data_IF_756452687028
#
_entry.id   IF_756452687028
#
_cell.length_a   1.000
_cell.length_b   1.000
_cell.length_c   1.000
_cell.angle_alpha   90.00
_cell.angle_beta   90.00
_cell.angle_gamma   90.00
#
_symmetry.space_group_name_H-M   'P 1'
#
loop_
_entity.id
_entity.type
_entity.pdbx_description
1 polymer ?
#
# COMPACT_ATOMS: atom_id res chain seq x y z
N UNK A 1 -18.63 -40.75 8.19
CA UNK A 1 -18.56 -39.59 9.00
C UNK A 1 -17.03 -38.99 8.31
N UNK A 2 -17.36 -38.87 6.92
CA UNK A 2 -16.59 -37.63 6.16
C UNK A 2 -16.82 -36.05 7.03
N UNK A 3 -15.29 -35.94 7.32
CA UNK A 3 -15.18 -34.72 8.01
C UNK A 3 -15.50 -33.52 6.68
N UNK A 4 -16.15 -32.89 6.84
CA UNK A 4 -16.13 -31.29 6.09
C UNK A 4 -14.33 -30.69 5.71
N UNK A 5 -13.65 -30.86 4.95
CA UNK A 5 -12.67 -30.50 5.00
C UNK A 5 -12.76 -28.79 5.43
N UNK A 6 -13.00 -27.79 6.53
CA UNK A 6 -13.02 -26.46 5.76
C UNK A 6 -11.57 -25.88 5.11
N UNK A 7 -12.97 -24.95 4.12
CA UNK A 7 -12.05 -24.78 2.83
C UNK A 7 -10.74 -23.90 3.37
N UNK A 8 -9.40 -23.78 2.86
CA UNK A 8 -8.54 -23.45 3.41
C UNK A 8 -8.93 -21.64 3.29
N UNK A 9 -8.70 -21.17 4.37
CA UNK A 9 -9.15 -19.48 5.12
C UNK A 9 -8.35 -18.71 4.27
N UNK A 10 -7.20 -18.92 3.72
CA UNK A 10 -6.15 -18.91 2.71
C UNK A 10 -6.26 -18.47 1.31
N UNK A 11 -7.13 -18.86 0.81
CA UNK A 11 -7.78 -18.88 -0.85
C UNK A 11 -8.18 -17.91 -1.27
N UNK A 12 -9.20 -16.79 -0.07
CA UNK A 12 -9.60 -15.62 -0.37
C UNK A 12 -9.07 -14.37 -0.41
N UNK A 13 -7.77 -14.59 0.74
CA UNK A 13 -6.81 -13.59 0.78
C UNK A 13 -5.84 -13.04 -0.27
N UNK A 14 -5.86 -14.35 -1.07
CA UNK A 14 -4.89 -14.52 -1.85
C UNK A 14 -5.39 -13.49 -3.09
N UNK A 15 -6.36 -13.62 -3.42
CA UNK A 15 -7.11 -13.06 -4.41
C UNK A 15 -7.03 -11.40 -4.52
N UNK A 16 -7.27 -10.80 -3.20
CA UNK A 16 -7.53 -9.71 -2.86
C UNK A 16 -5.86 -8.69 -2.82
N UNK A 17 -4.84 -9.71 -2.80
CA UNK A 17 -3.22 -9.39 -2.95
C UNK A 17 -3.03 -9.27 -4.60
N UNK A 18 -3.39 -10.55 -5.19
CA UNK A 18 -3.25 -10.33 -6.46
C UNK A 18 -3.83 -9.70 -7.70
N UNK A 19 -4.98 -8.89 -7.25
CA UNK A 19 -5.30 -7.60 -7.35
C UNK A 19 -5.40 -6.44 -7.43
N UNK A 20 -4.56 -5.97 -6.10
CA UNK A 20 -3.91 -4.59 -5.64
C UNK A 20 -2.87 -4.12 -6.90
N UNK A 21 -1.69 -5.69 -7.63
CA UNK A 21 -0.35 -5.61 -7.86
C UNK A 21 -0.61 -6.23 -9.48
N UNK A 22 -2.10 -6.28 -10.18
CA UNK A 22 -2.01 -6.77 -11.32
C UNK A 22 -2.29 -5.40 -12.10
N UNK A 23 -0.87 -4.53 -12.10
CA UNK A 23 -0.96 -2.96 -12.83
C UNK A 23 0.30 -3.38 -14.13
N UNK A 24 0.33 -2.50 -14.73
CA UNK A 24 2.07 -2.85 -15.41
C UNK A 24 2.91 -2.72 -15.03
N UNK A 25 3.36 -1.98 -13.53
CA UNK A 25 4.46 -2.30 -13.05
C UNK A 25 4.76 -3.79 -12.56
N UNK A 26 3.71 -4.89 -12.58
CA UNK A 26 4.08 -5.59 -12.73
C UNK A 26 5.26 -6.62 -13.63
N UNK A 27 5.09 -6.12 -14.96
CA UNK A 27 5.44 -6.45 -16.06
C UNK A 27 7.43 -5.63 -15.98
N UNK A 28 7.48 -4.48 -15.82
CA UNK A 28 8.61 -3.71 -15.50
C UNK A 28 9.54 -4.42 -14.83
N UNK A 29 10.44 -4.26 -15.03
CA UNK A 29 12.22 -5.32 -15.05
C UNK A 29 12.40 -5.05 -13.78
N UNK A 30 12.36 -3.61 -13.72
CA UNK A 30 12.89 -2.70 -12.33
C UNK A 30 11.92 -3.09 -10.97
N UNK A 31 10.71 -3.21 -11.07
CA UNK A 31 9.96 -3.17 -10.25
C UNK A 31 8.97 -4.30 -9.98
N UNK A 32 9.23 -5.56 -11.48
CA UNK A 32 8.87 -6.64 -11.00
C UNK A 32 9.13 -7.37 -9.91
N UNK A 33 10.25 -7.87 -9.42
CA UNK A 33 10.95 -8.11 -8.19
C UNK A 33 9.83 -7.76 -6.90
N UNK A 34 9.92 -6.58 -6.93
CA UNK A 34 9.18 -5.81 -5.59
C UNK A 34 7.82 -6.28 -5.65
N UNK A 35 7.02 -5.87 -6.36
CA UNK A 35 5.53 -6.78 -6.88
C UNK A 35 5.74 -7.58 -6.27
N UNK A 36 6.26 -8.74 -7.15
CA UNK A 36 6.16 -10.09 -6.55
C UNK A 36 6.31 -10.08 -4.71
N UNK A 37 7.20 -9.66 -4.79
CA UNK A 37 7.26 -9.45 -3.18
C UNK A 37 6.23 -9.19 -2.21
N UNK A 38 5.65 -7.99 -2.88
CA UNK A 38 4.91 -7.74 -2.18
C UNK A 38 3.26 -8.86 -2.09
N UNK A 39 2.94 -8.88 -3.22
CA UNK A 39 2.03 -9.91 -3.87
C UNK A 39 2.36 -11.04 -2.86
N UNK A 40 2.89 -11.99 -2.22
CA UNK A 40 3.53 -12.72 -1.99
C UNK A 40 3.45 -12.85 -0.21
N UNK A 41 3.18 -11.59 0.32
CA UNK A 41 3.73 -11.31 1.63
C UNK A 41 2.96 -9.81 2.16
N UNK A 42 1.59 -10.05 2.32
CA UNK A 42 0.93 -9.33 2.51
C UNK A 42 1.39 -8.24 4.14
N UNK A 43 2.13 -9.11 5.32
CA UNK A 43 2.47 -8.21 6.23
C UNK A 43 3.94 -7.79 6.05
N UNK A 44 4.36 -7.81 4.80
CA UNK A 44 5.69 -6.95 4.31
C UNK A 44 5.27 -5.76 3.60
N UNK A 45 4.25 -6.26 2.83
CA UNK A 45 3.44 -4.61 2.04
C UNK A 45 3.15 -3.93 3.05
N UNK A 46 2.62 -4.12 4.04
CA UNK A 46 1.71 -3.08 4.89
C UNK A 46 2.83 -2.57 5.75
N UNK A 47 3.74 -3.22 6.29
CA UNK A 47 5.17 -2.47 7.31
C UNK A 47 5.43 -1.46 5.96
N UNK A 48 5.75 -2.01 4.79
CA UNK A 48 6.45 -1.19 3.83
C UNK A 48 5.95 -0.01 3.26
N UNK A 49 4.80 -0.17 3.45
CA UNK A 49 3.50 1.00 2.84
C UNK A 49 3.28 2.01 4.21
N UNK A 50 3.70 1.66 4.95
CA UNK A 50 3.47 2.52 6.56
C UNK A 50 4.84 3.49 6.14
N UNK A 51 6.07 3.04 6.16
CA UNK A 51 7.20 3.33 6.12
C UNK A 51 7.30 4.75 4.74
N UNK A 52 6.46 4.26 3.70
CA UNK A 52 6.53 5.24 2.36
C UNK A 52 5.62 6.46 3.06
N UNK A 53 4.34 5.83 3.40
CA UNK A 53 3.57 7.02 3.18
C UNK A 53 4.26 8.04 4.77
N UNK A 54 4.53 7.72 5.62
CA UNK A 54 5.71 8.66 6.59
C UNK A 54 6.69 9.39 6.01
N UNK A 55 7.47 8.84 4.87
CA UNK A 55 8.57 9.36 4.03
C UNK A 55 7.89 10.48 3.05
N UNK A 56 6.50 10.05 2.18
CA UNK A 56 6.16 10.88 1.33
C UNK A 56 5.61 12.35 2.34
N UNK A 57 4.49 12.09 3.25
CA UNK A 57 4.31 13.04 4.20
C UNK A 57 5.18 14.20 4.67
N UNK A 58 6.66 13.93 4.66
CA UNK A 58 7.73 14.77 5.45
C UNK A 58 8.19 15.39 4.30
N UNK A 59 7.70 15.21 2.58
CA UNK A 59 8.44 15.97 1.61
C UNK A 59 7.85 17.61 1.31
N UNK A 60 8.46 18.02 1.13
CA UNK A 60 8.69 19.63 0.74
C UNK A 60 6.98 20.36 2.16
N UNK A 61 7.02 19.66 3.36
CA UNK A 61 6.08 20.55 4.13
C UNK A 61 7.17 21.86 5.25
N UNK A 62 5.66 22.63 5.14
CA UNK A 62 6.08 24.04 5.64
C UNK A 62 6.30 24.13 7.07
N UNK A 63 7.04 24.03 7.89
CA UNK A 63 7.13 24.33 9.30
C UNK A 63 8.11 25.69 9.80
N UNK A 64 7.44 25.45 11.42
CA UNK A 64 7.80 26.50 12.27
C UNK A 64 6.93 27.64 11.78
N UNK A 65 7.45 28.62 11.15
CA UNK A 65 6.55 30.00 10.90
C UNK A 65 6.34 30.43 9.83
N UNK A 66 6.71 29.34 8.26
CA UNK A 66 6.73 29.03 7.19
C UNK A 66 4.54 28.83 7.06
N UNK A 67 4.17 29.03 6.40
CA UNK A 67 2.62 29.31 5.75
C UNK A 67 1.66 29.64 7.10
N UNK A 68 0.36 29.10 6.56
CA UNK A 68 -0.67 29.45 7.23
C UNK A 68 -1.33 28.42 7.82
N UNK A 69 -2.26 28.46 8.83
CA UNK A 69 -3.51 27.20 9.54
C UNK A 69 -4.67 27.81 8.35
N UNK A 70 -4.95 27.31 7.52
CA UNK A 70 -6.11 27.30 6.75
C UNK A 70 -7.33 26.93 6.87
N UNK A 71 -8.42 27.81 8.05
CA UNK A 71 -9.57 27.97 8.01
C UNK A 71 -10.81 26.91 7.14
N UNK A 72 -10.33 27.03 5.76
CA UNK A 72 -11.23 26.86 4.75
C UNK A 72 -10.03 25.95 3.79
N UNK A 73 -10.17 24.73 3.18
CA UNK A 73 -8.90 23.89 2.59
C UNK A 73 -9.54 24.62 1.11
N UNK A 74 -10.75 25.27 0.82
CA UNK A 74 -10.85 25.15 -0.85
C UNK A 74 -10.22 26.83 -0.87
N UNK A 75 -10.33 27.55 -0.37
CA UNK A 75 -10.18 29.16 -0.41
C UNK A 75 -8.76 29.17 -0.52
N UNK A 76 -8.05 29.39 -2.09
CA UNK A 76 -6.82 29.98 -1.56
C UNK A 76 -7.36 31.71 -1.81
N UNK A 77 -6.34 32.14 -0.59
CA UNK A 77 -5.99 33.82 -0.23
C UNK A 77 -5.30 34.08 -1.17
#
# INVERSE_FOLDING_TARGET
MTTLAGKPKEARESWVSYSVFRGRYALLRQTRGVVARYANNNAFFKRQFVRAMIKMGAVDVLTGRAGEIRRNCRRFS
#
